data_IF_716318874309
#
_entry.id   IF_716318874309
#
_cell.length_a   1.000
_cell.length_b   1.000
_cell.length_c   1.000
_cell.angle_alpha   90.00
_cell.angle_beta   90.00
_cell.angle_gamma   90.00
#
_symmetry.space_group_name_H-M   'P 1'
#
loop_
_entity.id
_entity.type
_entity.pdbx_description
1 polymer ?
2 non-polymer ?
3 water ?
#
# COMPACT_ATOMS: atom_id res chain seq x y z
N UNK A 9 -27.12 -1.98 1.70
CA UNK A 9 -27.19 -0.70 2.43
C UNK A 9 -27.13 -0.92 3.94
N UNK A 10 -28.21 -1.52 4.46
CA UNK A 10 -28.28 -1.84 5.88
C UNK A 10 -27.29 -2.94 6.27
N UNK A 11 -27.10 -3.94 5.41
CA UNK A 11 -26.10 -4.96 5.72
C UNK A 11 -24.69 -4.36 5.78
N UNK A 12 -24.39 -3.43 4.87
CA UNK A 12 -23.04 -2.89 4.82
C UNK A 12 -22.79 -1.93 5.98
N UNK A 13 -23.78 -1.11 6.34
CA UNK A 13 -23.58 -0.30 7.54
C UNK A 13 -23.41 -1.19 8.79
N UNK A 14 -24.08 -2.35 8.87
CA UNK A 14 -23.81 -3.25 9.99
C UNK A 14 -22.37 -3.75 9.99
N UNK A 15 -21.82 -4.05 8.80
CA UNK A 15 -20.43 -4.49 8.74
C UNK A 15 -19.51 -3.40 9.27
N UNK A 16 -19.68 -2.17 8.78
CA UNK A 16 -18.83 -1.05 9.22
C UNK A 16 -18.91 -0.86 10.74
N UNK A 17 -20.12 -0.94 11.32
CA UNK A 17 -20.30 -0.86 12.76
C UNK A 17 -19.53 -1.95 13.51
N UNK A 18 -19.52 -3.17 12.96
CA UNK A 18 -18.73 -4.24 13.55
C UNK A 18 -17.25 -3.93 13.49
N UNK A 19 -16.77 -3.49 12.32
CA UNK A 19 -15.35 -3.20 12.18
C UNK A 19 -14.88 -2.18 13.21
N UNK A 20 -15.69 -1.14 13.47
CA UNK A 20 -15.35 -0.15 14.48
C UNK A 20 -15.15 -0.77 15.84
N UNK A 21 -15.83 -1.90 16.15
CA UNK A 21 -15.62 -2.53 17.46
C UNK A 21 -14.17 -2.98 17.67
N UNK A 22 -13.41 -3.15 16.59
CA UNK A 22 -12.01 -3.55 16.68
C UNK A 22 -11.06 -2.38 16.91
N UNK A 23 -11.56 -1.14 16.98
CA UNK A 23 -10.67 0.02 16.95
C UNK A 23 -9.98 0.25 18.29
N UNK A 24 -10.62 -0.10 19.40
CA UNK A 24 -9.99 0.06 20.71
C UNK A 24 -9.11 -1.14 21.03
N UNK A 25 -8.52 -1.73 20.00
CA UNK A 25 -7.59 -2.86 20.06
C UNK A 25 -6.37 -2.62 19.19
N UNK A 26 -6.56 -2.03 18.01
CA UNK A 26 -5.42 -1.45 17.29
C UNK A 26 -4.71 -0.45 18.17
N UNK A 27 -5.47 0.32 18.96
CA UNK A 27 -4.89 1.32 19.83
C UNK A 27 -3.84 0.74 20.78
N UNK A 28 -3.88 -0.58 21.01
CA UNK A 28 -2.86 -1.24 21.80
C UNK A 28 -1.94 -2.15 20.99
N UNK A 29 -2.37 -2.56 19.79
CA UNK A 29 -1.51 -3.32 18.89
C UNK A 29 -0.62 -2.42 18.05
N UNK A 30 -1.11 -1.23 17.68
CA UNK A 30 -0.28 -0.26 16.97
C UNK A 30 0.65 0.51 17.90
N UNK A 31 0.21 0.75 19.15
CA UNK A 31 1.08 1.40 20.10
C UNK A 31 2.29 0.55 20.44
N UNK A 32 2.14 -0.77 20.38
CA UNK A 32 3.26 -1.64 20.69
C UNK A 32 4.20 -1.77 19.50
N UNK A 33 3.64 -1.78 18.29
CA UNK A 33 4.46 -1.74 17.08
C UNK A 33 5.35 -0.51 17.10
N UNK A 34 4.74 0.67 17.34
CA UNK A 34 5.47 1.92 17.22
C UNK A 34 6.68 1.97 18.13
N UNK A 35 6.54 1.51 19.38
CA UNK A 35 7.67 1.54 20.30
C UNK A 35 8.79 0.61 19.89
N UNK A 36 8.46 -0.47 19.19
CA UNK A 36 9.52 -1.32 18.65
C UNK A 36 10.17 -0.64 17.45
N UNK A 37 9.42 0.18 16.72
CA UNK A 37 9.96 0.82 15.52
C UNK A 37 10.90 1.97 15.91
N UNK A 38 10.53 2.80 16.89
CA UNK A 38 11.46 3.85 17.31
C UNK A 38 12.72 3.25 17.90
N UNK A 39 12.64 2.06 18.49
CA UNK A 39 13.82 1.43 19.04
C UNK A 39 14.80 1.02 17.95
N UNK A 40 14.32 0.60 16.78
CA UNK A 40 15.23 0.35 15.65
C UNK A 40 15.66 1.64 14.98
N UNK A 41 14.76 2.64 14.92
CA UNK A 41 15.08 3.94 14.35
C UNK A 41 16.40 4.46 14.91
N UNK A 42 16.63 4.24 16.20
CA UNK A 42 17.84 4.73 16.85
C UNK A 42 19.06 3.94 16.42
N UNK A 43 18.99 2.61 16.49
CA UNK A 43 20.15 1.78 16.19
C UNK A 43 20.61 1.96 14.75
N UNK A 44 19.66 1.95 13.81
CA UNK A 44 20.00 2.27 12.43
C UNK A 44 20.72 3.60 12.34
N UNK A 45 20.15 4.64 12.96
CA UNK A 45 20.77 5.96 12.96
C UNK A 45 22.19 5.94 13.50
N UNK A 46 22.59 4.87 14.20
CA UNK A 46 23.96 4.72 14.69
C UNK A 46 24.88 4.04 13.67
N UNK A 47 24.32 3.32 12.70
CA UNK A 47 25.13 2.82 11.59
C UNK A 47 25.42 3.97 10.62
N UNK A 48 26.59 3.90 9.99
CA UNK A 48 27.07 5.02 9.19
C UNK A 48 26.36 5.11 7.84
N UNK A 49 25.85 3.99 7.33
CA UNK A 49 25.13 3.98 6.07
C UNK A 49 23.66 4.34 6.21
N UNK A 50 23.10 4.17 7.40
CA UNK A 50 21.71 4.50 7.66
C UNK A 50 21.62 5.64 8.65
N UNK A 51 22.33 6.74 8.42
CA UNK A 51 22.24 7.84 9.37
C UNK A 51 21.09 8.79 9.06
N UNK A 52 20.76 8.97 7.79
CA UNK A 52 19.64 9.79 7.42
C UNK A 52 18.40 8.94 7.25
N UNK A 53 18.26 7.95 8.10
CA UNK A 53 17.06 7.12 8.09
C UNK A 53 16.01 7.81 8.96
N UNK A 54 14.79 7.83 8.46
CA UNK A 54 13.67 8.32 9.24
C UNK A 54 12.44 7.52 8.91
N UNK A 55 11.33 7.90 9.52
CA UNK A 55 10.05 7.27 9.21
C UNK A 55 9.36 8.03 8.08
N UNK A 56 8.65 7.29 7.24
CA UNK A 56 7.75 7.87 6.24
C UNK A 56 6.34 7.88 6.83
N UNK A 57 5.78 9.09 7.00
CA UNK A 57 4.44 9.31 7.54
C UNK A 57 4.33 9.07 9.05
N UNK A 58 3.11 9.25 9.57
CA UNK A 58 2.68 8.79 10.89
C UNK A 58 1.70 7.64 10.63
N UNK A 59 2.16 6.41 10.78
CA UNK A 59 3.53 6.11 11.17
C UNK A 59 3.70 4.64 11.50
N UNK A 63 0.25 1.60 8.54
CA UNK A 63 -0.65 1.03 7.56
C UNK A 63 -1.02 -0.42 7.95
N UNK A 64 -2.20 -0.88 7.54
CA UNK A 64 -2.67 -2.24 7.80
C UNK A 64 -2.99 -2.94 6.48
N UNK A 65 -2.32 -4.06 6.23
CA UNK A 65 -2.71 -4.95 5.13
C UNK A 65 -3.87 -5.84 5.56
N UNK A 66 -3.97 -6.13 6.86
CA UNK A 66 -5.08 -6.89 7.45
C UNK A 66 -5.90 -5.93 8.31
N UNK A 67 -7.10 -5.59 7.84
CA UNK A 67 -8.00 -4.70 8.58
C UNK A 67 -9.28 -5.45 8.93
N UNK A 70 -7.21 -6.92 12.88
CA UNK A 70 -6.08 -6.20 12.29
C UNK A 70 -4.74 -6.58 12.92
N UNK A 71 -3.95 -7.42 12.24
CA UNK A 71 -2.70 -7.93 12.77
C UNK A 71 -1.49 -7.73 11.89
N UNK A 72 -1.65 -7.36 10.62
CA UNK A 72 -0.53 -6.96 9.79
C UNK A 72 -0.36 -5.46 9.86
N UNK A 73 0.85 -5.01 10.20
CA UNK A 73 1.18 -3.59 10.26
C UNK A 73 2.34 -3.30 9.31
N UNK A 74 2.28 -2.15 8.64
CA UNK A 74 3.26 -1.78 7.64
C UNK A 74 3.94 -0.47 8.05
N UNK A 75 5.26 -0.50 8.17
CA UNK A 75 6.08 0.68 8.44
C UNK A 75 7.15 0.79 7.36
N UNK A 76 7.35 2.00 6.84
CA UNK A 76 8.37 2.24 5.83
C UNK A 76 9.47 3.13 6.40
N UNK A 77 10.72 2.68 6.24
CA UNK A 77 11.88 3.46 6.64
C UNK A 77 12.43 4.14 5.39
N UNK A 78 12.51 5.46 5.42
CA UNK A 78 13.01 6.22 4.29
C UNK A 78 14.48 6.56 4.51
N UNK A 79 15.14 6.97 3.43
CA UNK A 79 16.57 7.22 3.47
C UNK A 79 16.94 8.15 2.31
N UNK A 80 17.26 9.40 2.62
CA UNK A 80 17.66 10.35 1.58
C UNK A 80 18.96 9.92 0.92
N UNK A 81 18.96 9.92 -0.41
CA UNK A 81 20.16 9.57 -1.19
C UNK A 81 20.35 10.57 -2.32
N UNK A 82 21.21 11.57 -2.15
CA UNK A 82 21.42 12.57 -3.20
C UNK A 82 22.00 11.95 -4.46
N UNK A 83 22.04 12.77 -5.51
CA UNK A 83 22.67 12.41 -6.78
C UNK A 83 22.07 11.12 -7.33
N UNK A 84 20.76 10.97 -7.17
CA UNK A 84 20.07 9.80 -7.67
C UNK A 84 20.16 9.75 -9.18
N UNK A 85 20.02 8.54 -9.72
CA UNK A 85 20.05 8.35 -11.17
C UNK A 85 19.42 7.01 -11.49
N UNK A 86 18.44 7.01 -12.39
CA UNK A 86 17.57 5.87 -12.59
C UNK A 86 17.73 5.33 -14.01
N UNK A 87 17.83 4.00 -14.12
CA UNK A 87 17.90 3.30 -15.39
C UNK A 87 16.79 2.26 -15.43
N UNK A 88 15.85 2.42 -16.36
CA UNK A 88 14.67 1.56 -16.42
C UNK A 88 15.02 0.15 -16.87
N UNK A 89 14.81 -0.83 -15.98
CA UNK A 89 15.07 -2.23 -16.30
C UNK A 89 14.09 -2.71 -17.37
N UNK A 90 14.57 -2.82 -18.61
CA UNK A 90 13.89 -3.58 -19.66
C UNK A 90 12.46 -3.09 -19.89
N UNK A 91 12.33 -1.78 -20.13
CA UNK A 91 11.07 -1.04 -20.15
C UNK A 91 9.92 -1.69 -19.36
N UNK A 92 10.18 -2.08 -18.11
CA UNK A 92 9.15 -2.60 -17.22
C UNK A 92 8.42 -1.49 -16.47
N UNK A 93 8.76 -0.22 -16.74
CA UNK A 93 8.07 0.96 -16.22
C UNK A 93 8.23 1.16 -14.72
N UNK A 94 8.14 0.12 -13.90
CA UNK A 94 8.20 0.27 -12.45
C UNK A 94 9.52 -0.15 -11.82
N UNK A 95 10.41 -0.82 -12.56
CA UNK A 95 11.62 -1.41 -11.99
C UNK A 95 12.86 -0.72 -12.55
N UNK A 96 13.81 -0.40 -11.66
CA UNK A 96 14.96 0.44 -12.00
C UNK A 96 16.22 -0.09 -11.33
N UNK A 97 17.35 0.23 -11.94
CA UNK A 97 18.66 0.22 -11.30
C UNK A 97 18.97 1.62 -10.79
N UNK A 98 19.86 1.69 -9.80
CA UNK A 98 20.20 2.96 -9.14
C UNK A 98 21.69 3.24 -9.33
N UNK A 99 22.01 4.45 -9.80
CA UNK A 99 23.38 4.94 -9.89
C UNK A 99 23.49 6.29 -9.20
N UNK A 100 24.74 6.66 -8.87
CA UNK A 100 25.08 7.97 -8.32
C UNK A 100 25.75 8.76 -9.45
N UNK A 107 30.56 8.64 -0.65
CA UNK A 107 29.43 8.62 0.26
C UNK A 107 29.33 7.28 0.98
N UNK A 108 28.75 7.27 2.18
CA UNK A 108 28.77 6.05 2.99
C UNK A 108 28.05 4.87 2.36
N UNK A 109 27.19 5.12 1.36
CA UNK A 109 26.48 4.07 0.65
C UNK A 109 27.31 3.39 -0.42
N UNK A 110 28.60 3.74 -0.54
CA UNK A 110 29.46 3.14 -1.55
C UNK A 110 29.75 1.67 -1.27
N UNK A 111 29.50 1.20 -0.05
CA UNK A 111 29.74 -0.20 0.30
C UNK A 111 28.69 -1.14 -0.29
N UNK A 112 27.56 -0.61 -0.78
CA UNK A 112 26.51 -1.43 -1.34
C UNK A 112 26.50 -1.49 -2.86
N UNK A 113 27.36 -0.74 -3.53
CA UNK A 113 27.32 -0.73 -4.97
C UNK A 113 28.12 -1.92 -5.52
N UNK A 114 27.58 -2.54 -6.56
CA UNK A 114 28.27 -3.56 -7.35
C UNK A 114 28.38 -2.99 -8.76
N UNK A 115 29.55 -2.40 -9.05
CA UNK A 115 29.84 -1.88 -10.37
C UNK A 115 29.00 -0.68 -10.74
N UNK A 116 29.17 0.41 -10.00
CA UNK A 116 28.54 1.70 -10.27
C UNK A 116 27.06 1.75 -9.90
N UNK A 117 26.39 0.60 -9.86
CA UNK A 117 24.96 0.59 -9.53
C UNK A 117 24.78 0.12 -8.09
N UNK A 118 23.73 0.65 -7.45
CA UNK A 118 23.43 0.36 -6.06
C UNK A 118 22.73 -1.00 -5.96
N UNK A 119 23.29 -1.89 -5.16
CA UNK A 119 22.76 -3.25 -5.02
C UNK A 119 21.67 -3.25 -3.97
N UNK A 120 20.43 -3.48 -4.42
CA UNK A 120 19.34 -3.75 -3.48
C UNK A 120 19.72 -4.85 -2.51
N UNK A 121 20.09 -6.02 -3.03
CA UNK A 121 20.28 -7.19 -2.18
C UNK A 121 21.34 -6.96 -1.13
N UNK A 122 22.42 -6.26 -1.47
CA UNK A 122 23.45 -5.98 -0.47
C UNK A 122 22.93 -5.00 0.59
N UNK A 123 22.34 -3.88 0.16
CA UNK A 123 21.77 -2.92 1.11
C UNK A 123 20.66 -3.54 1.94
N UNK A 124 19.80 -4.33 1.31
CA UNK A 124 18.73 -4.98 2.05
C UNK A 124 19.28 -5.97 3.06
N UNK A 125 20.35 -6.70 2.71
CA UNK A 125 20.84 -7.76 3.58
C UNK A 125 21.53 -7.22 4.82
N UNK A 126 22.08 -6.00 4.75
CA UNK A 126 22.62 -5.40 5.97
C UNK A 126 21.52 -4.75 6.80
N UNK A 127 20.44 -4.31 6.16
CA UNK A 127 19.23 -3.92 6.88
C UNK A 127 18.79 -5.04 7.82
N UNK A 128 18.78 -6.28 7.32
CA UNK A 128 18.37 -7.42 8.13
C UNK A 128 19.29 -7.57 9.34
N UNK A 129 20.60 -7.67 9.11
CA UNK A 129 21.55 -7.93 10.18
C UNK A 129 21.42 -6.92 11.32
N UNK A 130 21.19 -5.65 10.98
CA UNK A 130 21.10 -4.64 12.03
C UNK A 130 19.83 -4.82 12.84
N UNK A 131 18.70 -5.10 12.16
CA UNK A 131 17.45 -5.33 12.89
C UNK A 131 17.51 -6.61 13.70
N UNK A 132 17.92 -7.72 13.07
CA UNK A 132 18.04 -8.98 13.77
C UNK A 132 18.97 -8.86 14.97
N UNK A 133 20.00 -8.02 14.87
CA UNK A 133 20.87 -7.75 15.99
C UNK A 133 20.12 -7.07 17.13
N UNK A 134 18.98 -6.45 16.85
CA UNK A 134 18.32 -5.64 17.86
C UNK A 134 17.14 -6.33 18.51
N UNK A 135 16.32 -7.07 17.74
CA UNK A 135 15.20 -7.78 18.34
C UNK A 135 15.64 -8.87 19.29
N UNK A 136 16.93 -9.23 19.27
CA UNK A 136 17.52 -10.15 20.23
C UNK A 136 18.01 -9.47 21.50
N UNK A 137 17.84 -8.15 21.61
CA UNK A 137 18.25 -7.41 22.80
C UNK A 137 17.10 -6.82 23.59
N UNK A 138 15.91 -6.74 23.01
CA UNK A 138 14.72 -6.32 23.74
C UNK A 138 14.23 -7.52 24.54
N UNK A 139 14.81 -7.71 25.73
CA UNK A 139 14.59 -8.93 26.51
C UNK A 139 13.19 -9.02 27.10
N UNK A 140 12.46 -7.91 27.16
CA UNK A 140 11.14 -7.92 27.82
C UNK A 140 10.07 -8.49 26.90
N UNK A 141 9.76 -7.80 25.81
CA UNK A 141 8.74 -8.26 24.88
C UNK A 141 9.33 -9.28 23.90
N UNK A 142 8.55 -10.34 23.62
CA UNK A 142 9.02 -11.47 22.82
C UNK A 142 8.80 -11.17 21.34
N UNK A 143 9.66 -10.31 20.82
CA UNK A 143 9.69 -10.01 19.38
C UNK A 143 10.62 -10.99 18.70
N UNK A 144 10.20 -11.48 17.53
CA UNK A 144 11.05 -12.34 16.71
C UNK A 144 10.92 -11.91 15.25
N UNK A 145 11.84 -12.41 14.44
CA UNK A 145 11.84 -12.18 13.00
C UNK A 145 11.37 -13.45 12.28
N UNK A 146 10.66 -13.27 11.18
CA UNK A 146 10.25 -14.41 10.37
C UNK A 146 10.65 -14.21 8.90
N UNK A 153 9.69 -8.34 0.09
CA UNK A 153 10.13 -6.96 -0.16
C UNK A 153 10.42 -6.19 1.12
N UNK A 154 10.41 -6.89 2.25
CA UNK A 154 10.50 -6.24 3.55
C UNK A 154 11.05 -7.24 4.56
N UNK A 155 11.10 -6.81 5.82
CA UNK A 155 11.44 -7.65 6.97
C UNK A 155 10.22 -7.71 7.87
N UNK A 156 9.85 -8.92 8.30
CA UNK A 156 8.62 -9.14 9.07
C UNK A 156 8.97 -9.52 10.50
N UNK A 157 8.57 -8.67 11.45
CA UNK A 157 8.73 -8.95 12.87
C UNK A 157 7.39 -9.42 13.43
N UNK A 158 7.44 -10.23 14.48
CA UNK A 158 6.25 -10.72 15.18
C UNK A 158 6.36 -10.34 16.64
N UNK A 159 5.60 -9.34 17.07
CA UNK A 159 5.66 -8.89 18.44
C UNK A 159 4.75 -9.77 19.30
N UNK A 160 5.35 -10.51 20.21
CA UNK A 160 4.65 -11.16 21.31
C UNK A 160 3.44 -11.98 20.83
N UNK A 161 3.63 -12.70 19.73
CA UNK A 161 2.72 -13.78 19.31
C UNK A 161 1.29 -13.27 19.12
N UNK A 162 1.12 -12.44 18.08
CA UNK A 162 -0.18 -12.01 17.56
C UNK A 162 -0.03 -10.99 16.44
N UNK A 163 0.61 -9.87 16.74
CA UNK A 163 0.65 -8.73 15.84
C UNK A 163 2.04 -8.68 15.22
N UNK A 164 2.09 -8.77 13.89
CA UNK A 164 3.33 -8.69 13.16
C UNK A 164 3.45 -7.32 12.51
N UNK A 165 4.65 -7.03 12.01
CA UNK A 165 4.91 -5.75 11.33
C UNK A 165 5.87 -5.99 10.17
N UNK A 166 5.60 -5.33 9.05
CA UNK A 166 6.47 -5.33 7.89
C UNK A 166 7.22 -4.00 7.83
N UNK A 167 8.55 -4.08 7.76
CA UNK A 167 9.42 -2.92 7.79
C UNK A 167 10.12 -2.84 6.44
N UNK A 168 9.84 -1.79 5.69
CA UNK A 168 10.34 -1.63 4.34
C UNK A 168 11.34 -0.49 4.31
N UNK A 169 12.49 -0.73 3.68
CA UNK A 169 13.47 0.33 3.51
C UNK A 169 13.28 0.98 2.14
N UNK A 170 13.21 2.30 2.11
CA UNK A 170 13.03 3.02 0.86
C UNK A 170 14.10 4.09 0.72
N UNK A 171 14.60 4.25 -0.51
CA UNK A 171 15.45 5.38 -0.85
C UNK A 171 14.56 6.54 -1.24
N UNK A 172 14.88 7.72 -0.72
CA UNK A 172 14.16 8.94 -1.07
C UNK A 172 14.92 9.68 -2.14
N UNK A 173 14.23 10.05 -3.22
CA UNK A 173 14.76 10.92 -4.25
C UNK A 173 13.87 12.15 -4.37
N UNK A 174 14.48 13.34 -4.38
CA UNK A 174 13.73 14.58 -4.56
C UNK A 174 13.71 15.08 -6.00
N UNK A 175 14.19 14.28 -6.95
CA UNK A 175 14.12 14.70 -8.34
C UNK A 175 12.71 14.55 -8.88
N UNK A 176 12.47 15.11 -10.07
CA UNK A 176 11.20 14.92 -10.75
C UNK A 176 10.93 13.44 -10.96
N UNK A 177 9.64 13.09 -10.93
CA UNK A 177 9.22 11.70 -11.05
C UNK A 177 9.64 11.12 -12.39
N UNK A 178 9.92 9.81 -12.44
CA UNK A 178 10.39 9.20 -13.70
C UNK A 178 9.33 9.20 -14.77
N UNK A 179 9.81 9.06 -16.01
CA UNK A 179 8.98 9.24 -17.20
C UNK A 179 7.78 8.30 -17.25
N UNK A 180 7.90 7.10 -16.66
CA UNK A 180 6.81 6.15 -16.69
C UNK A 180 5.61 6.60 -15.86
N UNK A 181 5.74 7.64 -15.04
CA UNK A 181 4.60 8.18 -14.31
C UNK A 181 3.93 9.36 -15.01
N UNK A 182 4.42 9.77 -16.18
CA UNK A 182 3.92 11.00 -16.78
C UNK A 182 2.41 10.98 -17.05
N UNK A 183 1.84 9.82 -17.37
CA UNK A 183 0.40 9.71 -17.62
C UNK A 183 -0.36 9.11 -16.44
N UNK A 184 0.29 8.89 -15.29
CA UNK A 184 -0.39 8.40 -14.11
C UNK A 184 -0.94 9.53 -13.25
N UNK A 185 -1.47 9.15 -12.08
CA UNK A 185 -2.06 10.10 -11.13
C UNK A 185 -3.03 11.03 -11.87
N UNK A 186 -4.04 10.40 -12.48
CA UNK A 186 -5.00 11.11 -13.34
C UNK A 186 -6.14 11.72 -12.51
N UNK A 187 -5.77 12.62 -11.59
CA UNK A 187 -6.69 13.16 -10.60
C UNK A 187 -7.30 14.51 -11.03
N UNK A 188 -6.93 15.02 -12.22
CA UNK A 188 -7.30 16.35 -12.69
C UNK A 188 -8.79 16.62 -12.56
N UNK A 189 -9.64 15.74 -13.11
CA UNK A 189 -11.09 15.99 -13.07
C UNK A 189 -11.66 15.74 -11.69
N UNK A 190 -10.85 15.25 -10.76
CA UNK A 190 -11.32 14.90 -9.43
C UNK A 190 -10.71 15.85 -8.41
N UNK A 191 -9.38 15.74 -8.14
CA UNK A 191 -8.74 16.60 -7.14
C UNK A 191 -8.16 17.91 -7.71
N UNK A 192 -8.17 18.10 -9.06
CA UNK A 192 -7.72 19.28 -9.82
C UNK A 192 -6.27 19.20 -10.30
N UNK A 193 -5.98 19.87 -11.43
CA UNK A 193 -4.62 19.92 -11.95
C UNK A 193 -3.65 20.60 -10.97
N UNK A 194 -4.12 21.62 -10.25
CA UNK A 194 -3.27 22.31 -9.30
C UNK A 194 -2.74 21.34 -8.22
N UNK A 195 -3.60 20.41 -7.78
CA UNK A 195 -3.20 19.44 -6.76
C UNK A 195 -2.25 18.39 -7.35
N UNK A 196 -2.54 17.93 -8.58
CA UNK A 196 -1.63 17.03 -9.26
C UNK A 196 -0.25 17.65 -9.45
N UNK A 197 -0.20 18.91 -9.89
CA UNK A 197 1.08 19.63 -9.91
C UNK A 197 1.78 19.56 -8.55
N UNK A 198 1.05 19.91 -7.48
CA UNK A 198 1.70 20.03 -6.18
C UNK A 198 2.15 18.67 -5.66
N UNK A 199 1.39 17.61 -5.96
CA UNK A 199 1.78 16.28 -5.47
C UNK A 199 3.01 15.76 -6.20
N UNK A 200 3.21 16.16 -7.45
CA UNK A 200 4.31 15.66 -8.26
C UNK A 200 5.60 16.42 -8.03
N UNK A 201 5.58 17.43 -7.17
CA UNK A 201 6.80 18.07 -6.69
C UNK A 201 7.35 17.41 -5.43
N UNK A 202 6.55 16.57 -4.76
CA UNK A 202 7.03 15.87 -3.60
C UNK A 202 8.01 14.79 -4.03
N UNK A 203 8.77 14.20 -3.12
CA UNK A 203 9.70 13.14 -3.49
C UNK A 203 8.96 11.89 -3.93
N UNK A 204 9.75 10.91 -4.40
CA UNK A 204 9.24 9.57 -4.65
C UNK A 204 10.23 8.59 -4.04
N UNK A 205 9.82 7.33 -3.95
CA UNK A 205 10.58 6.34 -3.22
C UNK A 205 10.88 5.13 -4.08
N UNK A 206 12.00 4.49 -3.75
CA UNK A 206 12.45 3.25 -4.35
C UNK A 206 12.56 2.18 -3.28
N UNK A 207 11.91 1.05 -3.53
CA UNK A 207 11.91 -0.10 -2.63
C UNK A 207 12.58 -1.25 -3.36
N UNK A 208 13.43 -2.06 -2.71
CA UNK A 208 14.00 -3.24 -3.40
C UNK A 208 12.96 -4.30 -3.74
N UNK A 209 12.67 -4.46 -5.04
CA UNK A 209 11.66 -5.36 -5.61
C UNK A 209 10.39 -5.53 -4.77
N UNK A 218 16.25 -9.68 -11.21
CA UNK A 218 17.67 -9.32 -11.28
C UNK A 218 18.25 -9.10 -9.89
N UNK A 219 17.36 -8.94 -8.90
CA UNK A 219 17.70 -8.86 -7.48
C UNK A 219 18.45 -7.57 -7.12
N UNK A 220 18.96 -6.83 -8.10
CA UNK A 220 19.52 -5.52 -7.83
C UNK A 220 18.62 -4.39 -8.32
N UNK A 221 17.36 -4.71 -8.59
CA UNK A 221 16.40 -3.73 -9.10
C UNK A 221 15.56 -3.15 -7.97
N UNK A 222 15.09 -1.93 -8.18
CA UNK A 222 14.28 -1.22 -7.22
C UNK A 222 12.94 -0.89 -7.86
N UNK A 223 11.91 -0.73 -7.02
CA UNK A 223 10.53 -0.53 -7.46
C UNK A 223 10.03 0.81 -6.93
N UNK A 224 9.39 1.59 -7.80
CA UNK A 224 8.85 2.88 -7.40
C UNK A 224 7.77 2.69 -6.35
N UNK A 225 7.75 3.60 -5.37
CA UNK A 225 6.71 3.60 -4.34
C UNK A 225 6.22 5.02 -4.13
N UNK A 226 4.91 5.16 -4.04
CA UNK A 226 4.24 6.43 -3.79
C UNK A 226 3.31 6.31 -2.60
N UNK A 227 3.69 5.49 -1.63
CA UNK A 227 2.84 5.27 -0.47
C UNK A 227 2.42 6.59 0.16
N UNK A 228 3.34 7.56 0.22
CA UNK A 228 3.03 8.83 0.88
C UNK A 228 1.93 9.59 0.15
N UNK A 229 1.93 9.52 -1.20
CA UNK A 229 0.87 10.16 -1.96
C UNK A 229 -0.43 9.40 -1.78
N UNK A 230 -0.35 8.08 -1.69
CA UNK A 230 -1.58 7.32 -1.56
C UNK A 230 -2.32 7.73 -0.29
N UNK A 231 -1.57 7.93 0.80
CA UNK A 231 -2.19 8.31 2.06
C UNK A 231 -2.79 9.71 1.97
N UNK A 232 -2.11 10.64 1.30
CA UNK A 232 -2.61 12.00 1.23
C UNK A 232 -3.89 12.07 0.38
N UNK A 233 -3.97 11.25 -0.66
CA UNK A 233 -5.16 11.26 -1.48
C UNK A 233 -6.34 10.68 -0.75
N UNK A 234 -6.08 9.71 0.14
CA UNK A 234 -7.17 9.08 0.86
C UNK A 234 -7.70 10.02 1.94
N UNK A 235 -6.81 10.77 2.58
CA UNK A 235 -7.26 11.66 3.64
C UNK A 235 -7.74 13.02 3.13
N UNK A 236 -7.45 13.36 1.88
CA UNK A 236 -7.90 14.63 1.29
C UNK A 236 -8.50 14.28 -0.07
N UNK A 237 -9.71 13.73 -0.04
CA UNK A 237 -10.20 12.81 -1.05
C UNK A 237 -11.36 13.34 -1.87
N UNK A 238 -11.86 14.53 -1.54
CA UNK A 238 -13.02 15.07 -2.19
C UNK A 238 -12.70 16.13 -3.21
N UNK A 239 -13.63 16.32 -4.15
CA UNK A 239 -13.57 17.50 -5.00
C UNK A 239 -13.69 18.74 -4.14
N UNK A 240 -14.64 18.73 -3.21
CA UNK A 240 -14.76 19.84 -2.28
C UNK A 240 -13.63 19.79 -1.26
N UNK A 241 -12.98 20.92 -1.04
CA UNK A 241 -11.91 20.95 -0.07
C UNK A 241 -12.42 20.62 1.33
N UNK A 242 -13.68 20.92 1.62
CA UNK A 242 -14.25 20.62 2.93
C UNK A 242 -15.04 19.31 2.94
N UNK A 243 -14.82 18.42 1.96
CA UNK A 243 -15.43 17.08 2.01
C UNK A 243 -15.13 16.45 3.36
N UNK A 244 -16.16 15.89 3.99
CA UNK A 244 -16.10 15.22 5.29
C UNK A 244 -15.60 16.10 6.43
N UNK A 245 -15.52 17.43 6.26
CA UNK A 245 -15.19 18.28 7.40
C UNK A 245 -16.42 18.91 8.06
N UNK A 246 -17.62 18.62 7.57
CA UNK A 246 -18.87 19.14 8.12
C UNK A 246 -19.95 18.15 7.78
N UNK A 247 -21.05 18.21 8.54
CA UNK A 247 -22.16 17.28 8.37
C UNK A 247 -22.87 17.40 7.02
N UNK A 248 -22.76 18.53 6.31
CA UNK A 248 -23.43 18.65 5.01
C UNK A 248 -22.67 17.95 3.89
N UNK A 249 -21.45 17.49 4.13
CA UNK A 249 -20.59 16.94 3.09
C UNK A 249 -19.97 15.63 3.63
N UNK A 250 -20.79 14.63 3.87
CA UNK A 250 -20.30 13.33 4.30
C UNK A 250 -20.34 12.40 3.08
N UNK A 251 -19.17 12.03 2.59
CA UNK A 251 -19.14 11.03 1.52
C UNK A 251 -18.81 9.66 2.13
N UNK A 252 -19.03 8.61 1.34
CA UNK A 252 -18.77 7.27 1.81
C UNK A 252 -17.52 6.69 1.17
N UNK A 253 -16.58 7.56 0.77
CA UNK A 253 -15.41 7.11 0.02
C UNK A 253 -14.52 6.20 0.89
N UNK A 254 -14.28 6.58 2.15
CA UNK A 254 -13.47 5.74 3.02
C UNK A 254 -14.21 4.47 3.41
N UNK A 255 -15.52 4.54 3.58
CA UNK A 255 -16.29 3.33 3.91
C UNK A 255 -16.30 2.33 2.75
N UNK A 256 -16.27 2.80 1.49
CA UNK A 256 -16.22 1.86 0.37
C UNK A 256 -14.88 1.12 0.33
N UNK A 257 -13.76 1.82 0.51
CA UNK A 257 -12.47 1.13 0.55
C UNK A 257 -12.41 0.13 1.71
N UNK A 258 -12.93 0.52 2.88
CA UNK A 258 -12.90 -0.39 4.01
C UNK A 258 -13.70 -1.66 3.72
N UNK A 259 -14.90 -1.52 3.14
CA UNK A 259 -15.71 -2.68 2.78
C UNK A 259 -14.99 -3.57 1.77
N UNK A 260 -14.33 -2.95 0.78
CA UNK A 260 -13.62 -3.67 -0.27
C UNK A 260 -12.47 -4.49 0.31
N UNK A 261 -11.61 -3.86 1.13
CA UNK A 261 -10.53 -4.57 1.80
C UNK A 261 -11.09 -5.69 2.66
N UNK A 262 -12.22 -5.45 3.32
CA UNK A 262 -12.81 -6.46 4.18
C UNK A 262 -13.40 -7.61 3.38
N UNK A 263 -13.96 -7.31 2.22
CA UNK A 263 -14.50 -8.34 1.35
C UNK A 263 -13.38 -9.30 0.95
N UNK A 264 -12.24 -8.75 0.52
CA UNK A 264 -11.12 -9.59 0.12
C UNK A 264 -10.59 -10.41 1.30
N UNK A 265 -10.40 -9.77 2.45
CA UNK A 265 -9.92 -10.50 3.63
C UNK A 265 -10.85 -11.66 3.96
N UNK A 266 -12.16 -11.41 3.99
CA UNK A 266 -13.12 -12.46 4.29
C UNK A 266 -13.06 -13.60 3.27
N UNK A 267 -12.91 -13.25 1.99
CA UNK A 267 -12.88 -14.29 0.97
C UNK A 267 -11.62 -15.13 1.09
N UNK A 268 -10.47 -14.49 1.38
CA UNK A 268 -9.23 -15.24 1.56
C UNK A 268 -9.34 -16.19 2.75
N UNK A 269 -9.98 -15.78 3.84
CA UNK A 269 -10.16 -16.68 4.98
C UNK A 269 -11.00 -17.90 4.58
N UNK A 270 -12.12 -17.66 3.91
CA UNK A 270 -13.01 -18.74 3.51
C UNK A 270 -12.37 -19.68 2.51
N UNK A 271 -11.55 -19.16 1.59
CA UNK A 271 -10.92 -19.99 0.56
C UNK A 271 -9.51 -20.44 0.96
N UNK A 272 -9.26 -20.66 2.25
CA UNK A 272 -7.94 -21.06 2.72
C UNK A 272 -7.66 -22.56 2.63
N UNK A 273 -8.65 -23.42 2.38
CA UNK A 273 -8.32 -24.82 2.14
C UNK A 273 -7.59 -24.99 0.81
N UNK A 274 -7.83 -24.09 -0.15
CA UNK A 274 -7.16 -24.10 -1.45
C UNK A 274 -6.01 -23.10 -1.52
N UNK A 275 -6.12 -21.96 -0.84
CA UNK A 275 -5.08 -20.93 -0.74
C UNK A 275 -4.69 -20.34 -2.10
N UNK A 276 -5.58 -20.36 -3.08
CA UNK A 276 -5.25 -19.76 -4.37
C UNK A 276 -5.81 -18.35 -4.50
N UNK A 277 -6.19 -17.74 -3.39
CA UNK A 277 -6.47 -16.31 -3.34
C UNK A 277 -5.34 -15.52 -2.71
N UNK A 278 -4.26 -16.18 -2.27
CA UNK A 278 -3.31 -15.47 -1.44
C UNK A 278 -2.29 -14.65 -2.23
N UNK A 279 -2.39 -14.61 -3.56
CA UNK A 279 -1.65 -13.61 -4.33
C UNK A 279 -2.32 -12.24 -4.28
N UNK A 280 -3.60 -12.17 -3.96
CA UNK A 280 -4.29 -10.90 -3.91
C UNK A 280 -4.06 -10.19 -2.58
N UNK A 281 -3.97 -8.86 -2.64
CA UNK A 281 -3.68 -8.07 -1.46
C UNK A 281 -4.54 -6.81 -1.46
N UNK A 282 -4.69 -6.24 -0.27
CA UNK A 282 -5.42 -4.99 -0.11
C UNK A 282 -4.91 -3.88 -1.04
N UNK A 283 -3.66 -3.96 -1.47
CA UNK A 283 -3.14 -2.97 -2.40
C UNK A 283 -3.81 -3.07 -3.78
N UNK A 284 -4.27 -4.27 -4.17
CA UNK A 284 -5.03 -4.35 -5.43
C UNK A 284 -6.37 -3.65 -5.30
N UNK A 285 -7.04 -3.87 -4.18
CA UNK A 285 -8.30 -3.20 -3.88
C UNK A 285 -8.10 -1.69 -3.80
N UNK A 286 -7.08 -1.25 -3.07
CA UNK A 286 -6.81 0.18 -2.94
C UNK A 286 -6.61 0.83 -4.31
N UNK A 287 -5.80 0.18 -5.18
CA UNK A 287 -5.58 0.69 -6.54
C UNK A 287 -6.88 0.76 -7.33
N UNK A 288 -7.69 -0.30 -7.25
CA UNK A 288 -8.95 -0.31 -8.00
C UNK A 288 -9.88 0.76 -7.48
N UNK A 289 -9.85 1.02 -6.16
CA UNK A 289 -10.70 2.07 -5.63
C UNK A 289 -10.27 3.43 -6.16
N UNK A 290 -8.97 3.69 -6.24
CA UNK A 290 -8.48 4.94 -6.84
C UNK A 290 -9.03 5.14 -8.26
N UNK A 291 -9.01 4.08 -9.09
CA UNK A 291 -9.54 4.19 -10.45
C UNK A 291 -11.01 4.54 -10.44
N UNK A 292 -11.75 4.03 -9.47
CA UNK A 292 -13.17 4.34 -9.38
C UNK A 292 -13.39 5.78 -8.93
N UNK A 293 -12.53 6.29 -8.03
CA UNK A 293 -12.60 7.71 -7.69
C UNK A 293 -12.41 8.58 -8.93
N UNK A 294 -11.42 8.24 -9.79
CA UNK A 294 -11.26 8.98 -11.06
C UNK A 294 -12.53 8.89 -11.91
N UNK A 295 -13.18 7.72 -11.93
CA UNK A 295 -14.40 7.56 -12.72
C UNK A 295 -15.57 8.35 -12.12
N UNK A 296 -15.66 8.42 -10.79
CA UNK A 296 -16.73 9.13 -10.11
C UNK A 296 -16.12 10.32 -9.38
N UNK A 297 -15.82 11.39 -10.12
CA UNK A 297 -15.02 12.47 -9.56
C UNK A 297 -15.81 13.41 -8.64
N UNK A 298 -17.15 13.38 -8.69
CA UNK A 298 -17.96 14.36 -7.95
C UNK A 298 -18.33 13.77 -6.59
N UNK A 299 -18.28 14.63 -5.55
CA UNK A 299 -18.66 14.20 -4.20
C UNK A 299 -20.11 13.75 -4.14
N UNK A 300 -20.97 14.27 -5.04
CA UNK A 300 -22.35 13.80 -5.11
C UNK A 300 -22.47 12.38 -5.63
N UNK A 301 -21.40 11.81 -6.18
CA UNK A 301 -21.42 10.41 -6.56
C UNK A 301 -20.97 9.52 -5.41
N UNK A 302 -20.66 10.11 -4.24
CA UNK A 302 -20.24 9.36 -3.08
C UNK A 302 -21.04 9.74 -1.86
N UNK A 303 -22.29 10.14 -2.07
CA UNK A 303 -23.15 10.53 -0.98
C UNK A 303 -23.36 9.35 -0.03
N UNK A 304 -23.24 9.61 1.28
CA UNK A 304 -23.39 8.52 2.25
C UNK A 304 -24.71 7.78 2.10
N UNK A 305 -25.78 8.46 1.71
CA UNK A 305 -27.04 7.73 1.52
C UNK A 305 -26.93 6.68 0.43
N UNK A 306 -25.93 6.80 -0.44
CA UNK A 306 -25.81 5.92 -1.59
C UNK A 306 -24.80 4.82 -1.38
N UNK A 307 -24.42 4.57 -0.12
CA UNK A 307 -23.45 3.53 0.23
C UNK A 307 -23.60 2.25 -0.57
N UNK A 308 -24.81 1.70 -0.65
CA UNK A 308 -25.01 0.47 -1.40
C UNK A 308 -24.58 0.56 -2.86
N UNK A 309 -24.91 1.67 -3.53
CA UNK A 309 -24.60 1.82 -4.95
C UNK A 309 -23.14 2.18 -5.18
N UNK A 310 -22.54 2.97 -4.28
CA UNK A 310 -21.11 3.28 -4.40
C UNK A 310 -20.26 2.04 -4.20
N UNK A 311 -20.59 1.24 -3.19
CA UNK A 311 -19.90 -0.01 -2.97
C UNK A 311 -20.01 -0.90 -4.19
N UNK A 312 -21.22 -1.04 -4.74
CA UNK A 312 -21.41 -1.80 -5.97
C UNK A 312 -20.52 -1.29 -7.10
N UNK A 313 -20.43 0.04 -7.27
CA UNK A 313 -19.51 0.61 -8.26
C UNK A 313 -18.09 0.11 -8.02
N UNK A 314 -17.66 0.02 -6.75
CA UNK A 314 -16.30 -0.43 -6.48
C UNK A 314 -16.14 -1.91 -6.83
N UNK A 315 -17.16 -2.71 -6.56
CA UNK A 315 -17.03 -4.16 -6.76
C UNK A 315 -17.06 -4.49 -8.25
N UNK A 316 -17.96 -3.84 -9.01
CA UNK A 316 -18.02 -4.16 -10.43
C UNK A 316 -16.74 -3.74 -11.16
N UNK A 317 -16.14 -2.61 -10.78
CA UNK A 317 -14.87 -2.24 -11.40
C UNK A 317 -13.77 -3.26 -11.09
N UNK A 318 -13.59 -3.59 -9.81
CA UNK A 318 -12.64 -4.64 -9.45
C UNK A 318 -12.91 -5.91 -10.25
N UNK A 319 -14.19 -6.28 -10.36
CA UNK A 319 -14.61 -7.44 -11.12
C UNK A 319 -14.12 -7.34 -12.56
N UNK A 320 -14.26 -6.15 -13.16
CA UNK A 320 -13.82 -5.97 -14.53
C UNK A 320 -12.31 -6.13 -14.62
N UNK A 321 -11.59 -5.64 -13.58
CA UNK A 321 -10.14 -5.77 -13.58
C UNK A 321 -9.73 -7.25 -13.61
N UNK A 322 -10.37 -8.07 -12.78
CA UNK A 322 -10.11 -9.50 -12.80
C UNK A 322 -10.42 -10.13 -14.16
N UNK A 323 -11.63 -9.88 -14.69
CA UNK A 323 -12.07 -10.48 -15.95
C UNK A 323 -11.21 -10.07 -17.14
N UNK A 324 -10.66 -8.87 -17.11
CA UNK A 324 -9.79 -8.39 -18.17
C UNK A 324 -8.33 -8.62 -17.86
N UNK A 325 -8.03 -9.13 -16.67
CA UNK A 325 -6.65 -9.35 -16.21
C UNK A 325 -5.83 -8.08 -16.34
N UNK A 326 -6.44 -6.94 -16.04
CA UNK A 326 -5.73 -5.68 -16.13
C UNK A 326 -6.09 -4.80 -14.94
N UNK A 327 -5.09 -4.47 -14.13
CA UNK A 327 -5.24 -3.51 -13.04
C UNK A 327 -4.01 -2.61 -13.08
N UNK A 328 -4.15 -1.48 -13.75
CA UNK A 328 -3.04 -0.54 -13.88
C UNK A 328 -2.68 0.03 -12.53
N UNK A 329 -1.39 -0.03 -12.19
CA UNK A 329 -0.87 0.80 -11.11
C UNK A 329 -1.30 2.27 -11.33
N UNK A 330 -1.80 2.89 -10.26
CA UNK A 330 -2.41 4.22 -10.38
C UNK A 330 -1.40 5.27 -10.79
N UNK A 331 -0.13 5.09 -10.45
CA UNK A 331 0.91 6.05 -10.80
C UNK A 331 1.71 5.64 -12.03
N UNK A 332 1.75 4.35 -12.36
CA UNK A 332 2.53 3.84 -13.48
C UNK A 332 1.59 3.11 -14.42
N UNK A 333 0.93 3.80 -15.36
CA UNK A 333 -0.14 3.13 -16.14
C UNK A 333 0.31 1.90 -16.91
N UNK A 334 1.55 1.81 -17.36
CA UNK A 334 1.94 0.64 -18.14
C UNK A 334 2.40 -0.51 -17.27
N UNK A 335 2.14 -0.44 -15.97
CA UNK A 335 2.51 -1.48 -15.02
C UNK A 335 1.22 -2.17 -14.60
N UNK A 336 1.03 -3.39 -15.07
CA UNK A 336 -0.18 -4.16 -14.85
C UNK A 336 0.01 -5.08 -13.65
N UNK A 337 -0.65 -4.76 -12.53
CA UNK A 337 -0.60 -5.61 -11.34
C UNK A 337 -1.27 -6.96 -11.57
N UNK A 338 -2.16 -7.05 -12.55
CA UNK A 338 -2.86 -8.31 -12.80
C UNK A 338 -2.28 -9.03 -14.01
N UNK A 339 -1.00 -8.79 -14.28
CA UNK A 339 -0.26 -9.53 -15.30
C UNK A 339 -0.19 -11.02 -15.00
N UNK A 340 0.13 -11.79 -16.04
CA UNK A 340 0.43 -13.21 -15.84
C UNK A 340 1.74 -13.40 -15.10
N UNK A 341 2.70 -12.50 -15.27
CA UNK A 341 3.91 -12.52 -14.46
C UNK A 341 3.60 -12.54 -12.98
N UNK A 342 2.66 -11.69 -12.55
CA UNK A 342 2.44 -11.52 -11.12
C UNK A 342 1.42 -12.53 -10.58
N UNK A 343 0.32 -12.72 -11.29
CA UNK A 343 -0.76 -13.59 -10.82
C UNK A 343 -1.24 -14.42 -11.99
N UNK A 344 -1.33 -15.73 -11.80
CA UNK A 344 -1.65 -16.57 -12.93
C UNK A 344 -3.14 -16.47 -13.27
N UNK A 345 -3.46 -16.88 -14.50
CA UNK A 345 -4.83 -16.74 -15.01
C UNK A 345 -5.84 -17.45 -14.11
N UNK A 346 -5.51 -18.67 -13.67
CA UNK A 346 -6.47 -19.46 -12.91
C UNK A 346 -6.93 -18.75 -11.64
N UNK A 347 -6.00 -18.12 -10.92
CA UNK A 347 -6.34 -17.43 -9.67
C UNK A 347 -7.29 -16.27 -9.93
N UNK A 348 -7.06 -15.50 -11.01
CA UNK A 348 -7.96 -14.41 -11.34
C UNK A 348 -9.34 -14.94 -11.72
N UNK A 349 -9.39 -16.02 -12.50
CA UNK A 349 -10.67 -16.64 -12.84
C UNK A 349 -11.43 -17.07 -11.58
N UNK A 350 -10.71 -17.68 -10.64
CA UNK A 350 -11.30 -18.10 -9.38
C UNK A 350 -11.89 -16.93 -8.60
N UNK A 351 -11.12 -15.87 -8.39
CA UNK A 351 -11.65 -14.76 -7.61
C UNK A 351 -12.83 -14.10 -8.31
N UNK A 352 -12.80 -14.04 -9.65
CA UNK A 352 -13.92 -13.50 -10.42
C UNK A 352 -15.21 -14.23 -10.07
N UNK A 353 -15.21 -15.56 -10.21
CA UNK A 353 -16.40 -16.35 -9.92
C UNK A 353 -16.91 -16.11 -8.49
N UNK A 354 -16.01 -15.93 -7.52
CA UNK A 354 -16.44 -15.69 -6.13
C UNK A 354 -17.01 -14.29 -5.93
N UNK A 355 -16.32 -13.26 -6.41
CA UNK A 355 -16.83 -11.90 -6.28
C UNK A 355 -18.13 -11.74 -7.06
N UNK A 356 -18.17 -12.28 -8.26
CA UNK A 356 -19.40 -12.27 -9.06
C UNK A 356 -20.56 -12.86 -8.26
N UNK A 357 -20.38 -14.05 -7.69
CA UNK A 357 -21.45 -14.67 -6.92
C UNK A 357 -21.84 -13.78 -5.74
N UNK A 358 -20.86 -13.20 -5.04
CA UNK A 358 -21.16 -12.38 -3.88
C UNK A 358 -21.99 -11.17 -4.27
N UNK A 359 -21.64 -10.52 -5.39
CA UNK A 359 -22.31 -9.29 -5.80
C UNK A 359 -23.71 -9.57 -6.31
N UNK A 360 -23.89 -10.65 -7.06
CA UNK A 360 -25.23 -11.04 -7.52
C UNK A 360 -26.12 -11.57 -6.39
N UNK A 361 -25.59 -11.77 -5.19
CA UNK A 361 -26.40 -12.29 -4.10
C UNK A 361 -26.40 -11.38 -2.86
N UNK A 362 -25.99 -10.10 -2.99
CA UNK A 362 -26.08 -9.13 -1.89
C UNK A 362 -25.15 -9.51 -0.73
N UNK A 363 -23.96 -9.99 -1.07
CA UNK A 363 -22.83 -10.28 -0.20
C UNK A 363 -23.16 -11.13 1.02
N UNK A 364 -23.56 -12.39 0.82
CA UNK A 364 -23.74 -13.29 1.97
C UNK A 364 -22.48 -13.51 2.78
N UNK A 365 -21.30 -13.24 2.22
CA UNK A 365 -20.10 -13.30 3.04
C UNK A 365 -20.15 -12.33 4.22
N UNK A 366 -20.92 -11.24 4.12
CA UNK A 366 -21.17 -10.31 5.24
C UNK A 366 -22.27 -10.80 6.20
N UNK A 367 -22.70 -12.05 6.04
CA UNK A 367 -23.71 -12.74 6.86
C UNK A 367 -25.08 -12.24 6.41
X LIG B 1 -15.41 12.89 2.02
#
# INVERSE_FOLDING_TARGET
GTGDAAPGASKLRAVLEKLKLSRDDISTAAGMVKGVVDHLLLRLKCDSAFRGVGLLNTGSYYEHVKISAPNEFDVMFKLEVPRIQLEEYSNTRAYYFVKFKRNPKENPLSQFLEGEILSASKMLSKFRKIIKEEINDIKDTDVIMKRKRGGSPAVTLLISEKISVDITLALESKSSWPASTQEGLRIQNWLSAKVRKQLRLKPFYLVPKHAKEGNGFQEETWRLSFSHIEKEILNNHGKSKTCCENKEEKCCRKDCLKLMKYLLEQLKERFKDKKHLDKFSSYHVKTAFFHVCTQNPQDSQWDRKDLGLCFDNCVTYFLQCLRTEKLENYFIPEFNLFSSNLIDKRSKEFLTKQIEYERNNEFPVFDEF
ZN ZN
#
